data_IF_380604971895
#
_entry.id   IF_380604971895
#
_cell.length_a   1.000
_cell.length_b   1.000
_cell.length_c   1.000
_cell.angle_alpha   90.00
_cell.angle_beta   90.00
_cell.angle_gamma   90.00
#
_symmetry.space_group_name_H-M   'P 1'
#
loop_
_entity.id
_entity.type
_entity.pdbx_description
1 polymer ?
#
# COMPACT_ATOMS: atom_id res chain seq x y z
N UNK A 1 -2.95 -20.38 -7.17
CA UNK A 1 -1.82 -20.01 -8.53
C UNK A 1 -2.85 -19.53 -9.71
N UNK A 2 -3.53 -20.64 -10.18
CA UNK A 2 -4.14 -21.18 -11.55
C UNK A 2 -5.56 -20.06 -11.32
N UNK A 3 -6.73 -19.83 -10.27
CA UNK A 3 -7.47 -19.23 -10.09
C UNK A 3 -6.61 -17.49 -10.16
N UNK A 4 -5.76 -16.87 -9.50
CA UNK A 4 -5.11 -15.59 -10.25
C UNK A 4 -5.10 -15.61 -11.68
N UNK A 5 -4.33 -16.39 -11.98
CA UNK A 5 -4.03 -16.08 -13.47
C UNK A 5 -5.37 -16.12 -14.32
N UNK A 6 -5.99 -16.72 -13.67
CA UNK A 6 -7.52 -16.43 -14.76
C UNK A 6 -8.26 -15.30 -14.28
N UNK A 7 -8.33 -14.67 -13.04
CA UNK A 7 -8.64 -13.32 -12.58
C UNK A 7 -7.66 -12.21 -13.42
N UNK A 8 -6.22 -12.43 -13.84
CA UNK A 8 -5.43 -11.55 -14.53
C UNK A 8 -5.82 -11.78 -16.08
N UNK A 9 -6.47 -12.77 -16.37
CA UNK A 9 -6.50 -12.99 -18.10
C UNK A 9 -8.08 -12.12 -18.50
N UNK A 10 -9.07 -12.13 -17.68
CA UNK A 10 -10.01 -11.54 -17.60
C UNK A 10 -10.00 -9.70 -17.52
N UNK A 11 -9.35 -9.58 -16.95
CA UNK A 11 -8.48 -7.96 -16.55
C UNK A 11 -8.06 -7.79 -17.57
N UNK A 12 -6.90 -8.48 -18.23
CA UNK A 12 -6.49 -8.27 -20.00
C UNK A 12 -7.39 -7.78 -20.62
N UNK A 13 -8.37 -9.04 -21.10
CA UNK A 13 -9.26 -8.98 -21.90
C UNK A 13 -9.99 -7.44 -21.90
N UNK A 14 -10.78 -7.56 -20.40
CA UNK A 14 -11.42 -6.05 -19.91
C UNK A 14 -10.85 -4.84 -20.11
N UNK A 15 -9.45 -4.67 -20.00
CA UNK A 15 -8.91 -3.68 -20.47
C UNK A 15 -8.32 -3.42 -21.77
N UNK A 16 -8.84 -4.17 -22.82
CA UNK A 16 -8.58 -4.20 -24.07
C UNK A 16 -9.69 -3.64 -24.29
N UNK A 17 -11.06 -4.40 -24.57
CA UNK A 17 -12.38 -3.88 -24.85
C UNK A 17 -12.25 -2.76 -24.25
N UNK A 18 -11.98 -1.87 -22.82
CA UNK A 18 -11.90 -0.56 -23.23
C UNK A 18 -11.35 0.43 -23.63
N UNK A 19 -9.91 -0.28 -23.96
CA UNK A 19 -9.26 0.94 -24.79
C UNK A 19 -10.21 1.10 -26.10
N UNK A 20 -10.55 -0.30 -27.01
CA UNK A 20 -11.24 -0.10 -28.06
C UNK A 20 -12.20 0.87 -28.11
N UNK A 21 -13.07 1.13 -27.41
CA UNK A 21 -14.22 1.59 -26.82
C UNK A 21 -13.37 3.00 -26.71
N UNK A 22 -12.59 3.48 -25.78
CA UNK A 22 -11.79 5.02 -25.47
C UNK A 22 -11.57 5.39 -27.17
N UNK A 23 -10.64 4.51 -27.76
CA UNK A 23 -10.45 5.02 -29.16
C UNK A 23 -11.57 4.92 -30.06
N UNK A 24 -12.92 3.99 -29.82
CA UNK A 24 -13.86 4.85 -30.81
C UNK A 24 -14.72 5.96 -30.50
N UNK A 25 -14.25 5.95 -29.12
CA UNK A 25 -15.28 7.30 -28.76
C UNK A 25 -14.49 8.58 -29.05
N UNK A 26 -13.08 8.76 -29.14
CA UNK A 26 -12.07 9.74 -29.56
C UNK A 26 -11.98 9.86 -30.46
N UNK A 27 -12.47 8.87 -31.40
CA UNK A 27 -11.80 9.02 -33.01
C UNK A 27 -10.15 8.81 -33.43
N UNK A 28 -9.42 8.84 -32.00
CA UNK A 28 -7.66 8.99 -32.13
C UNK A 28 -8.02 7.17 -31.50
N UNK A 29 -6.17 6.88 -31.69
CA UNK A 29 -5.05 5.84 -31.69
C UNK A 29 -4.67 6.05 -30.36
N UNK A 30 -4.51 5.41 -29.22
CA UNK A 30 -4.00 5.53 -28.17
C UNK A 30 -2.61 5.24 -28.47
N UNK A 31 -1.64 6.36 -27.87
CA UNK A 31 -0.17 5.51 -29.02
C UNK A 31 0.22 4.78 -27.86
N UNK A 32 1.39 3.84 -28.23
CA UNK A 32 2.22 2.94 -27.42
C UNK A 32 2.64 3.07 -25.97
N UNK A 33 3.26 4.88 -26.07
CA UNK A 33 4.00 5.73 -24.82
C UNK A 33 2.61 5.91 -24.06
N UNK A 34 1.64 6.59 -24.43
CA UNK A 34 0.26 6.79 -23.36
C UNK A 34 -0.55 5.70 -22.59
N UNK A 35 -0.51 4.01 -23.35
CA UNK A 35 -0.43 3.11 -22.84
C UNK A 35 0.15 2.32 -22.20
N UNK A 36 1.44 2.38 -22.52
CA UNK A 36 2.68 2.22 -21.22
C UNK A 36 2.18 2.58 -19.85
N UNK A 37 2.23 4.27 -19.94
CA UNK A 37 1.79 4.79 -18.84
C UNK A 37 0.98 4.22 -18.06
N UNK A 38 -0.14 4.04 -18.46
CA UNK A 38 -1.29 3.97 -18.00
C UNK A 38 -1.24 2.13 -17.94
N UNK A 39 -1.08 1.42 -18.27
CA UNK A 39 -0.76 0.19 -17.67
C UNK A 39 0.29 0.23 -16.65
N UNK A 40 1.38 0.97 -16.63
CA UNK A 40 2.25 1.16 -15.52
C UNK A 40 1.73 1.17 -14.39
N UNK A 41 0.81 2.78 -14.63
CA UNK A 41 0.09 3.05 -13.50
C UNK A 41 -0.95 1.87 -12.58
N UNK A 42 -1.50 1.22 -13.72
CA UNK A 42 -2.47 0.37 -12.99
C UNK A 42 -2.06 -0.97 -12.07
N UNK A 43 -1.13 -1.33 -13.19
CA UNK A 43 -0.16 -2.41 -12.18
C UNK A 43 0.46 -1.57 -10.57
N UNK A 44 0.77 -0.65 -10.38
CA UNK A 44 0.87 -0.15 -9.56
C UNK A 44 -0.22 -0.51 -8.26
N UNK A 45 -1.35 0.27 -8.99
CA UNK A 45 -2.69 0.40 -8.11
C UNK A 45 -2.18 -1.12 -7.77
N UNK A 46 -2.56 -2.22 -8.63
CA UNK A 46 -2.73 -3.46 -8.31
C UNK A 46 -1.79 -3.91 -6.96
N UNK A 47 -0.70 -3.57 -7.46
CA UNK A 47 0.75 -3.66 -6.53
C UNK A 47 0.04 -3.22 -4.83
N UNK A 48 -0.30 -2.08 -4.51
CA UNK A 48 -0.59 -1.51 -3.43
C UNK A 48 -2.02 -2.51 -3.10
N UNK A 49 -3.05 -2.53 -3.87
CA UNK A 49 -4.29 -3.70 -2.80
C UNK A 49 -3.44 -4.71 -2.47
N UNK A 50 -2.77 -5.54 -3.62
CA UNK A 50 -2.25 -6.70 -2.97
C UNK A 50 -1.20 -6.75 -2.06
N UNK A 51 -0.58 -5.56 -1.46
CA UNK A 51 0.16 -5.05 -0.40
C UNK A 51 -0.76 -4.93 1.01
N UNK A 52 -2.24 -4.14 0.60
CA UNK A 52 -2.83 -4.29 1.52
C UNK A 52 -3.32 -5.94 2.05
N UNK A 53 -3.34 -6.93 1.30
CA UNK A 53 -4.34 -7.94 1.12
C UNK A 53 -3.47 -8.94 2.14
N UNK A 54 -1.95 -8.64 1.64
CA UNK A 54 -1.27 -8.95 2.58
C UNK A 54 -0.65 -9.05 4.16
N UNK A 55 -1.18 -7.73 4.04
CA UNK A 55 -0.83 -7.14 5.56
C UNK A 55 -1.91 -7.91 6.34
N UNK A 56 -2.90 -7.74 5.90
CA UNK A 56 -4.37 -8.62 6.48
C UNK A 56 -3.99 -9.84 6.56
N UNK A 57 -3.37 -10.60 5.87
CA UNK A 57 -3.03 -12.26 5.66
C UNK A 57 -2.47 -12.27 6.75
N UNK A 58 -1.11 -11.59 7.54
CA UNK A 58 -0.14 -11.55 7.98
C UNK A 58 -0.33 -11.20 9.69
N UNK A 59 -1.27 -10.12 9.66
CA UNK A 59 -1.90 -9.76 10.70
C UNK A 59 -3.76 -9.68 11.24
N UNK A 60 -3.98 -10.56 11.11
CA UNK A 60 -5.25 -10.88 11.44
C UNK A 60 -6.27 -10.33 12.22
N UNK A 61 -5.30 -9.83 13.33
CA UNK A 61 -6.17 -9.67 14.50
C UNK A 61 -6.05 -7.74 14.15
N UNK A 62 -6.06 -7.04 12.84
CA UNK A 62 -6.56 -5.38 12.47
C UNK A 62 -7.96 -5.51 12.89
N UNK A 63 -8.51 -6.19 12.38
CA UNK A 63 -9.84 -6.48 12.19
C UNK A 63 -10.77 -6.00 13.40
N UNK A 64 -9.94 -6.68 14.94
CA UNK A 64 -10.48 -6.33 16.35
C UNK A 64 -9.67 -5.29 16.46
N UNK A 65 -8.66 -4.60 16.20
CA UNK A 65 -8.18 -3.76 16.39
C UNK A 65 -8.81 -2.70 15.90
N UNK A 66 -10.04 -2.64 14.63
CA UNK A 66 -10.73 -1.65 13.55
C UNK A 66 -11.44 -0.93 14.41
N UNK A 67 -12.20 -2.06 15.32
CA UNK A 67 -13.13 -1.75 15.94
C UNK A 67 -13.06 -0.82 17.17
N UNK A 68 -12.01 -0.72 17.14
CA UNK A 68 -11.17 0.38 19.19
C UNK A 68 -10.76 1.39 18.63
N UNK A 69 -9.45 1.18 17.31
CA UNK A 69 -8.54 2.66 16.75
C UNK A 69 -8.81 2.25 15.37
N UNK A 70 -9.44 3.11 14.53
CA UNK A 70 -9.85 2.76 13.41
C UNK A 70 -7.79 3.25 12.68
N UNK A 71 -8.01 4.52 13.10
CA UNK A 71 -6.79 5.60 12.77
C UNK A 71 -6.08 4.74 12.81
N UNK A 72 -5.17 3.86 13.95
CA UNK A 72 -4.40 2.91 13.88
C UNK A 72 -4.01 1.86 12.99
N UNK A 73 -5.01 1.65 12.88
CA UNK A 73 -5.51 0.48 11.48
C UNK A 73 -5.15 0.88 10.32
N UNK A 74 -5.61 2.31 10.03
CA UNK A 74 -5.66 2.43 8.63
C UNK A 74 -4.24 3.22 8.72
N UNK A 75 -3.63 3.80 9.25
CA UNK A 75 -1.92 3.55 9.26
C UNK A 75 -1.47 2.52 9.19
N UNK A 76 -1.34 1.27 9.85
CA UNK A 76 -0.84 0.15 9.80
C UNK A 76 -0.87 -0.09 8.16
N UNK A 77 -2.38 -0.13 7.82
CA UNK A 77 -2.45 -0.70 6.54
C UNK A 77 -2.45 -0.06 5.46
N UNK A 78 -2.10 1.65 5.27
CA UNK A 78 -1.84 2.58 4.23
C UNK A 78 -0.13 2.36 4.58
N UNK A 79 0.83 2.76 5.20
CA UNK A 79 2.44 2.84 5.85
C UNK A 79 2.86 1.57 4.98
N UNK A 80 2.06 0.17 5.70
CA UNK A 80 2.71 -0.81 5.49
C UNK A 80 2.84 -0.98 3.63
N UNK A 81 1.31 -0.91 3.31
CA UNK A 81 0.97 -0.77 1.94
C UNK A 81 2.06 -0.33 0.89
N UNK A 82 2.34 1.00 1.19
CA UNK A 82 3.30 1.68 0.31
C UNK A 82 4.98 0.84 0.29
N UNK A 83 5.20 0.51 1.77
CA UNK A 83 6.06 0.17 1.91
C UNK A 83 6.63 -1.68 1.16
N UNK A 84 5.47 -1.88 1.17
CA UNK A 84 5.55 -3.50 0.94
C UNK A 84 5.38 -3.29 -1.03
N UNK A 85 4.67 -2.40 -1.37
CA UNK A 85 4.77 -2.15 -2.54
C UNK A 85 6.00 -1.54 -3.34
N UNK A 86 6.66 -0.45 -2.76
CA UNK A 86 8.09 -0.08 -3.09
C UNK A 86 9.02 -1.25 -2.84
N UNK A 87 8.90 -2.39 -2.40
CA UNK A 87 10.09 -3.37 -2.12
C UNK A 87 9.84 -4.48 -2.87
N UNK A 88 8.41 -4.42 -3.77
CA UNK A 88 8.02 -5.46 -4.50
C UNK A 88 8.28 -4.90 -5.97
N UNK A 89 8.02 -4.13 -6.17
CA UNK A 89 8.12 -3.42 -7.26
C UNK A 89 9.82 -3.11 -7.59
N UNK A 90 10.61 -2.69 -6.69
CA UNK A 90 12.00 -3.02 -6.72
C UNK A 90 12.31 -4.55 -7.32
N UNK A 91 11.65 -5.00 -7.03
CA UNK A 91 11.90 -6.83 -7.05
C UNK A 91 11.84 -7.55 -8.25
N UNK A 92 10.58 -6.96 -8.63
CA UNK A 92 10.70 -7.03 -10.18
C UNK A 92 10.71 -6.12 -11.33
N UNK A 93 11.36 -5.59 -11.16
CA UNK A 93 11.55 -4.13 -11.90
C UNK A 93 10.67 -3.43 -12.85
N UNK A 94 9.39 -3.02 -11.82
CA UNK A 94 8.98 -2.16 -11.74
C UNK A 94 9.46 -0.74 -11.26
N UNK A 95 8.92 0.47 -11.82
CA UNK A 95 8.71 1.57 -11.32
C UNK A 95 8.19 1.77 -10.38
N UNK A 96 8.78 2.03 -9.17
CA UNK A 96 8.53 2.02 -7.58
C UNK A 96 8.15 3.65 -7.33
N UNK A 97 6.72 4.32 -6.72
CA UNK A 97 7.46 5.61 -6.29
C UNK A 97 8.04 6.44 -5.21
N UNK A 98 8.56 7.76 -5.20
CA UNK A 98 9.53 7.40 -4.22
C UNK A 98 8.91 7.53 -2.59
N UNK A 99 9.71 8.00 -1.83
CA UNK A 99 9.03 8.00 -0.40
C UNK A 99 7.98 9.71 -0.09
N UNK A 100 9.01 10.67 -0.96
CA UNK A 100 8.28 11.79 -1.04
C UNK A 100 6.93 11.60 -1.67
N UNK A 101 6.47 11.01 -2.83
CA UNK A 101 5.20 10.82 -3.53
C UNK A 101 3.98 10.23 -2.05
N UNK A 102 4.97 9.13 -2.07
CA UNK A 102 4.10 7.91 -1.07
C UNK A 102 3.96 9.07 0.13
N UNK A 103 4.86 9.97 1.30
CA UNK A 103 4.07 10.75 1.88
C UNK A 103 3.34 12.03 1.30
N UNK A 104 3.55 12.31 0.53
CA UNK A 104 2.63 13.41 0.00
C UNK A 104 0.89 12.82 0.11
N UNK A 105 0.74 12.01 -0.72
CA UNK A 105 -0.25 10.45 -0.51
C UNK A 105 -0.84 10.72 0.72
N UNK A 106 -0.12 10.05 1.26
CA UNK A 106 -0.50 10.05 3.50
C UNK A 106 -1.35 11.26 3.19
N UNK A 107 -0.06 12.32 2.76
CA UNK A 107 -0.82 13.64 3.64
C UNK A 107 -2.03 14.03 3.55
N UNK A 108 -2.99 13.32 2.29
CA UNK A 108 -4.24 13.52 2.67
C UNK A 108 -5.51 12.93 3.38
N UNK A 109 -4.61 12.31 4.31
CA UNK A 109 -5.48 11.23 4.84
C UNK A 109 -5.45 13.08 6.46
N UNK A 110 -6.57 13.16 6.75
CA UNK A 110 -6.11 14.33 7.99
C UNK A 110 -5.21 13.93 9.09
N UNK A 111 -5.23 12.92 9.32
CA UNK A 111 -5.14 11.79 10.72
C UNK A 111 -3.05 11.79 10.46
N UNK A 112 -2.63 11.52 9.02
CA UNK A 112 -0.93 11.37 9.34
C UNK A 112 -0.53 13.18 8.52
N UNK A 113 -1.16 14.42 8.35
CA UNK A 113 -0.72 15.28 7.56
C UNK A 113 0.00 15.84 8.82
N UNK A 114 1.19 15.77 7.90
CA UNK A 114 2.68 16.46 8.89
C UNK A 114 3.49 15.69 9.59
N UNK A 115 2.81 14.06 9.62
CA UNK A 115 3.49 13.12 11.08
C UNK A 115 4.09 11.96 9.98
N UNK A 116 3.84 11.83 8.61
CA UNK A 116 4.35 10.89 8.07
C UNK A 116 5.46 11.76 6.81
N UNK A 117 7.00 11.24 6.89
CA UNK A 117 7.46 12.06 5.86
C UNK A 117 8.73 11.39 5.53
N UNK A 118 9.12 11.56 4.17
CA UNK A 118 10.10 10.37 3.43
C UNK A 118 11.10 9.84 4.13
N UNK A 119 11.46 10.43 5.17
CA UNK A 119 12.81 9.89 5.98
C UNK A 119 12.35 8.41 7.15
N UNK A 120 10.69 9.13 7.65
CA UNK A 120 10.29 7.75 8.24
C UNK A 120 9.76 6.66 7.18
N UNK A 121 9.73 6.80 6.32
CA UNK A 121 9.19 5.74 5.23
C UNK A 121 10.42 4.78 5.07
N UNK A 122 11.74 5.77 4.72
CA UNK A 122 12.51 5.38 4.28
C UNK A 122 13.33 4.07 5.95
N UNK A 123 13.23 4.99 6.72
CA UNK A 123 13.42 4.32 8.15
C UNK A 123 12.96 2.59 8.24
N UNK A 124 11.41 2.79 7.95
CA UNK A 124 10.59 1.95 8.19
C UNK A 124 10.65 0.96 6.83
N UNK A 125 11.12 1.27 5.66
CA UNK A 125 11.42 0.32 4.37
C UNK A 125 13.10 -0.23 4.46
N UNK A 126 13.82 0.39 5.34
CA UNK A 126 14.71 -0.67 5.90
C UNK A 126 14.74 -1.41 6.75
N UNK A 127 14.26 -1.17 7.85
CA UNK A 127 13.87 -2.05 8.88
C UNK A 127 12.54 -3.50 8.49
N UNK A 128 11.64 -3.24 7.84
CA UNK A 128 10.89 -4.00 6.74
C UNK A 128 11.37 -5.16 5.82
N UNK A 129 12.29 -4.34 4.92
CA UNK A 129 13.93 -5.01 4.34
C UNK A 129 14.57 -6.46 5.20
N UNK A 130 15.07 -5.88 6.30
CA UNK A 130 15.97 -6.48 7.09
C UNK A 130 14.58 -7.64 7.92
N UNK A 131 13.60 -7.20 8.42
CA UNK A 131 12.59 -8.28 8.68
C UNK A 131 11.87 -9.09 7.78
N UNK A 132 11.85 -8.73 6.17
CA UNK A 132 11.94 -9.75 5.72
C UNK A 132 12.82 -10.30 5.26
N UNK A 133 14.05 -10.23 5.01
CA UNK A 133 15.11 -11.09 4.52
C UNK A 133 15.68 -12.12 6.03
N UNK A 134 14.78 -12.16 7.45
CA UNK A 134 15.04 -12.78 7.81
C UNK A 134 13.10 -13.47 8.29
N UNK A 135 12.60 -13.52 7.22
CA UNK A 135 11.31 -14.45 7.73
C UNK A 135 10.61 -13.68 8.27
N UNK A 136 10.67 -12.54 9.11
CA UNK A 136 10.23 -11.90 10.22
C UNK A 136 9.27 -10.76 9.87
N UNK A 137 8.37 -11.04 8.72
CA UNK A 137 7.53 -10.06 8.13
C UNK A 137 6.23 -9.32 9.07
N UNK A 138 5.86 -10.66 9.74
CA UNK A 138 4.94 -10.50 10.53
C UNK A 138 5.33 -9.64 11.98
N UNK A 139 6.78 -10.04 12.35
CA UNK A 139 6.88 -9.26 13.56
C UNK A 139 7.08 -8.26 13.15
N UNK A 140 7.86 -7.66 12.02
CA UNK A 140 7.85 -6.09 11.92
C UNK A 140 6.54 -5.37 11.66
N UNK A 141 5.65 -5.90 11.39
CA UNK A 141 3.53 -5.46 11.17
C UNK A 141 3.36 -5.08 12.74
N UNK A 142 3.60 -6.16 13.20
CA UNK A 142 2.83 -6.34 14.73
C UNK A 142 3.97 -5.59 15.73
N UNK A 143 4.97 -5.39 15.47
CA UNK A 143 5.74 -4.43 16.27
C UNK A 143 6.24 -3.23 16.15
N UNK A 144 7.80 -2.87 15.16
CA UNK A 144 8.13 -2.02 14.90
C UNK A 144 6.72 -0.64 14.21
N UNK A 145 5.80 -1.55 12.81
CA UNK A 145 5.48 -0.67 12.41
C UNK A 145 3.79 -0.02 13.34
N UNK A 146 3.59 -1.35 13.89
CA UNK A 146 2.35 -0.66 14.66
C UNK A 146 2.37 0.03 15.98
N UNK A 147 4.03 -0.12 16.24
CA UNK A 147 4.53 1.07 17.23
C UNK A 147 4.76 2.43 16.72
N UNK A 148 5.07 2.29 15.77
CA UNK A 148 5.26 3.61 15.34
C UNK A 148 3.53 4.48 14.72
N UNK A 149 2.87 3.39 13.96
CA UNK A 149 1.24 3.99 13.98
C UNK A 149 0.78 4.52 15.31
N UNK A 150 0.84 3.86 15.99
CA UNK A 150 0.51 3.93 17.48
C UNK A 150 0.85 5.33 17.82
N UNK A 151 2.29 5.89 17.75
CA UNK A 151 2.69 7.07 18.02
C UNK A 151 2.07 8.36 17.21
N UNK A 152 1.96 8.21 16.32
CA UNK A 152 1.43 8.85 15.01
C UNK A 152 0.07 9.56 15.32
N UNK A 153 -0.96 8.12 15.28
CA UNK A 153 -2.54 8.27 15.79
C UNK A 153 -2.79 8.81 17.15
N UNK A 154 -1.92 8.64 18.20
CA UNK A 154 -2.08 9.05 19.74
C UNK A 154 -2.26 10.28 19.90
N UNK A 155 -1.56 11.29 19.32
CA UNK A 155 -1.29 12.90 19.01
C UNK A 155 -2.64 13.00 18.58
N UNK A 156 -3.52 12.83 18.37
CA UNK A 156 -5.06 13.00 18.19
C UNK A 156 -5.69 13.36 19.42
N UNK A 157 -5.45 12.80 20.54
CA UNK A 157 -6.59 12.90 21.73
C UNK A 157 -7.43 11.64 21.61
N UNK A 158 -7.37 10.18 21.22
CA UNK A 158 -7.64 9.56 21.65
C UNK A 158 -8.07 8.90 22.76
N UNK A 159 -9.55 8.22 23.26
CA UNK A 159 -9.61 7.99 25.14
C UNK A 159 -8.34 7.22 25.35
N UNK A 160 -7.88 7.91 26.53
CA UNK A 160 -6.61 6.79 27.21
C UNK A 160 -7.45 5.68 27.32
N UNK A 161 -7.14 4.51 26.41
CA UNK A 161 -7.03 3.52 27.38
C UNK A 161 -6.61 3.08 28.75
N UNK A 162 -7.03 3.17 29.95
CA UNK A 162 -6.99 2.89 31.02
C UNK A 162 -7.09 2.04 31.47
N UNK A 163 -5.54 1.23 31.27
CA UNK A 163 -5.56 -0.01 31.53
C UNK A 163 -5.62 -1.02 30.46
N UNK A 164 -4.68 -1.81 30.57
CA UNK A 164 -3.72 -3.27 30.39
C UNK A 164 -2.83 -3.25 31.17
N UNK A 165 -2.65 -4.13 32.16
CA UNK A 165 -1.76 -4.20 32.83
C UNK A 165 -1.13 -5.93 32.05
#
# INVERSE_FOLDING_TARGET
>A
MEEAREVFNNLVEKTLEALMLLERITGMSISREKLNRAIYSAVNVILHELSHASIQTVYPELDSIREIDEYLVLCIEEVGARLLEVYVAARIGLPAQSFEEHANELSWFPVFRGRINSRLLEKLYNEMTEAIRRNMFRDFVTGELRDTCRRITMSLGGPRIAGIR
#
